data_IF_167616111687
#
_entry.id   IF_167616111687
#
_cell.length_a   1.000
_cell.length_b   1.000
_cell.length_c   1.000
_cell.angle_alpha   90.00
_cell.angle_beta   90.00
_cell.angle_gamma   90.00
#
_symmetry.space_group_name_H-M   'P 1'
#
loop_
_entity.id
_entity.type
_entity.pdbx_description
1 polymer ?
#
# COMPACT_ATOMS: atom_id res chain seq x y z
N UNK A 1 -8.90 11.61 2.48
CA UNK A 1 -7.20 11.96 2.63
C UNK A 1 -6.90 12.30 4.13
N UNK A 2 -8.20 13.82 4.65
CA UNK A 2 -7.76 14.34 5.62
C UNK A 2 -8.25 13.70 6.55
N UNK A 3 -8.92 12.69 6.90
CA UNK A 3 -9.75 11.55 7.61
C UNK A 3 -8.92 10.57 7.99
N UNK A 4 -7.55 10.15 6.94
CA UNK A 4 -6.71 9.50 7.56
C UNK A 4 -5.65 10.11 8.15
N UNK A 5 -5.50 11.04 7.71
CA UNK A 5 -4.30 11.93 8.51
C UNK A 5 -4.27 12.08 9.50
N UNK A 6 -5.68 12.96 9.97
CA UNK A 6 -6.02 12.86 10.96
C UNK A 6 -6.05 12.07 12.15
N UNK A 7 -6.38 10.75 12.15
CA UNK A 7 -6.41 9.33 12.23
C UNK A 7 -5.06 8.70 12.36
N UNK A 8 -3.97 9.70 12.35
CA UNK A 8 -2.72 9.33 12.39
C UNK A 8 -2.07 8.07 11.46
N UNK A 9 -2.99 7.71 10.29
CA UNK A 9 -2.49 7.09 8.86
C UNK A 9 -2.06 7.72 7.93
N UNK A 10 -0.53 7.53 7.53
CA UNK A 10 0.04 7.57 6.51
C UNK A 10 -0.79 7.16 5.34
N UNK A 11 -1.32 8.21 4.60
CA UNK A 11 -1.44 7.58 3.27
C UNK A 11 -0.28 7.26 2.44
N UNK A 12 0.09 6.56 1.14
CA UNK A 12 0.90 6.51 0.58
C UNK A 12 0.54 5.98 -0.59
N UNK A 13 0.89 6.61 -2.02
CA UNK A 13 0.54 6.45 -3.44
C UNK A 13 1.44 5.26 -3.95
N UNK A 14 1.24 4.44 -4.34
CA UNK A 14 1.44 2.84 -5.27
C UNK A 14 1.06 3.27 -6.67
N UNK A 15 1.68 3.34 -8.03
CA UNK A 15 0.73 2.91 -8.84
C UNK A 15 2.14 2.81 -10.04
N UNK A 16 1.28 2.24 -11.32
CA UNK A 16 1.49 1.94 -12.40
C UNK A 16 2.32 3.13 -13.42
N UNK A 17 2.01 4.23 -13.01
CA UNK A 17 2.10 5.39 -13.80
C UNK A 17 3.06 6.15 -13.78
N UNK A 18 3.29 7.57 -14.50
CA UNK A 18 4.50 7.77 -14.49
C UNK A 18 4.75 8.62 -13.56
N UNK A 19 5.43 9.14 -12.99
CA UNK A 19 5.94 10.20 -11.49
C UNK A 19 5.40 11.44 -12.08
N UNK A 20 5.40 11.95 -13.22
CA UNK A 20 4.96 13.46 -12.96
C UNK A 20 2.93 13.12 -12.87
N UNK A 21 2.60 12.46 -14.08
CA UNK A 21 0.97 12.21 -13.08
C UNK A 21 0.85 11.87 -11.60
N UNK A 22 1.34 10.77 -11.58
CA UNK A 22 1.54 10.92 -10.10
C UNK A 22 1.57 11.56 -8.73
N UNK A 23 2.77 12.64 -9.15
CA UNK A 23 3.03 13.33 -8.18
C UNK A 23 1.78 14.26 -8.23
N UNK A 24 1.10 15.00 -10.08
CA UNK A 24 0.03 15.55 -9.90
C UNK A 24 -1.09 15.50 -9.11
N UNK A 25 -1.57 13.89 -9.19
CA UNK A 25 -2.88 13.41 -8.48
C UNK A 25 -2.55 13.58 -7.07
N UNK A 26 -1.60 13.07 -6.68
CA UNK A 26 -1.10 12.78 -5.30
C UNK A 26 -0.91 14.49 -4.45
N UNK A 27 -0.49 15.14 -5.36
CA UNK A 27 -0.31 16.77 -4.68
C UNK A 27 -2.05 17.11 -4.40
N UNK A 28 -2.67 16.71 -5.42
CA UNK A 28 -4.95 17.40 -5.25
C UNK A 28 -4.95 16.58 -3.95
N UNK A 29 -4.70 15.41 -4.16
CA UNK A 29 -5.02 14.74 -2.96
C UNK A 29 -4.60 14.94 -1.46
N UNK A 30 -3.85 15.60 -1.42
CA UNK A 30 -2.91 15.98 -0.01
C UNK A 30 -1.87 14.37 0.55
N UNK A 31 -1.87 13.70 -0.49
CA UNK A 31 -0.50 12.97 -0.11
C UNK A 31 1.01 13.07 0.19
N UNK A 32 1.15 14.12 -1.25
CA UNK A 32 2.59 14.46 -1.11
C UNK A 32 2.74 15.96 -0.98
N UNK A 33 3.64 15.81 0.58
CA UNK A 33 3.53 17.24 1.15
C UNK A 33 4.61 17.52 0.54
N UNK A 34 5.04 19.20 1.16
CA UNK A 34 6.61 19.32 1.19
C UNK A 34 7.54 18.63 1.70
N UNK A 35 7.48 17.71 2.43
CA UNK A 35 8.44 16.91 3.66
C UNK A 35 8.88 15.64 2.96
N UNK A 36 8.10 15.39 1.80
CA UNK A 36 7.75 14.12 0.76
C UNK A 36 7.94 14.19 -0.39
N UNK A 37 8.59 12.91 -0.77
CA UNK A 37 9.04 12.76 -2.20
C UNK A 37 8.15 11.84 -3.14
N UNK A 38 8.22 11.96 -4.28
CA UNK A 38 8.09 11.29 -5.26
C UNK A 38 9.04 10.17 -5.75
N UNK A 39 9.12 8.82 -5.94
CA UNK A 39 9.94 8.00 -6.81
C UNK A 39 9.91 7.52 -7.74
N UNK A 40 10.46 6.46 -8.67
CA UNK A 40 10.32 6.02 -9.77
C UNK A 40 10.68 4.36 -8.94
N UNK A 41 10.20 3.42 -9.54
CA UNK A 41 10.51 2.05 -9.04
C UNK A 41 11.60 1.18 -9.67
N UNK A 42 12.20 1.84 -10.25
CA UNK A 42 13.92 1.50 -10.50
C UNK A 42 14.86 2.34 -9.45
N UNK A 43 14.74 3.57 -8.78
CA UNK A 43 15.16 3.62 -7.86
C UNK A 43 15.05 2.40 -6.39
N UNK A 44 13.96 1.79 -6.49
CA UNK A 44 13.72 1.12 -5.59
C UNK A 44 14.59 -0.26 -5.55
N UNK A 45 15.06 -0.75 -7.11
CA UNK A 45 15.25 -2.00 -7.47
C UNK A 45 17.11 -1.75 -7.27
N UNK A 46 17.44 -0.22 -6.98
CA UNK A 46 19.00 -0.20 -7.07
C UNK A 46 19.33 -0.09 -5.55
N UNK A 47 18.46 -0.39 -4.53
CA UNK A 47 18.62 -0.53 -3.34
C UNK A 47 18.13 -1.54 -2.71
N UNK A 48 18.99 -1.51 -1.44
CA UNK A 48 18.65 -3.11 -0.67
C UNK A 48 17.73 -3.08 0.22
N UNK A 49 16.95 -4.04 1.09
CA UNK A 49 16.34 -4.12 1.42
C UNK A 49 16.30 -2.59 2.86
N UNK A 50 17.53 -2.83 3.97
CA UNK A 50 18.27 -2.01 4.44
C UNK A 50 17.74 -0.40 4.01
N UNK A 51 18.39 -0.38 3.09
CA UNK A 51 18.60 1.26 2.47
C UNK A 51 16.70 1.63 2.41
N UNK A 52 15.95 0.60 1.43
CA UNK A 52 14.96 1.30 1.66
C UNK A 52 13.92 1.92 3.09
N UNK A 53 14.51 0.54 3.96
CA UNK A 53 13.57 0.52 5.30
C UNK A 53 14.14 1.86 5.27
N UNK A 54 15.06 2.88 5.29
CA UNK A 54 15.18 3.73 5.89
C UNK A 54 14.90 5.20 5.01
N UNK A 55 14.62 4.32 3.51
CA UNK A 55 14.30 5.45 2.78
C UNK A 55 12.55 5.59 2.82
N UNK A 56 12.26 4.69 2.83
CA UNK A 56 10.52 4.69 2.84
C UNK A 56 9.92 5.96 3.84
N UNK A 57 10.38 6.29 4.93
CA UNK A 57 9.66 7.45 5.35
C UNK A 57 9.41 8.83 4.81
N UNK A 58 10.67 8.90 3.74
CA UNK A 58 10.81 10.07 2.92
C UNK A 58 9.98 10.05 1.93
N UNK A 59 9.27 9.13 1.59
CA UNK A 59 8.55 9.00 -0.09
C UNK A 59 7.04 8.81 0.89
N UNK A 60 6.60 9.12 -0.31
CA UNK A 60 4.70 9.27 0.01
C UNK A 60 4.08 8.76 -1.47
N UNK A 61 4.85 9.32 -2.67
CA UNK A 61 4.26 8.30 -3.90
C UNK A 61 5.57 7.58 -4.54
N UNK A 62 5.30 6.20 -5.07
CA UNK A 62 5.61 5.71 -6.02
C UNK A 62 5.06 5.14 -7.50
N UNK A 63 5.96 5.37 -7.99
CA UNK A 63 5.63 5.64 -9.42
C UNK A 63 6.45 4.31 -10.43
N UNK A 64 5.62 3.93 -11.32
CA UNK A 64 5.88 3.00 -12.30
C UNK A 64 6.92 1.66 -11.64
N UNK A 65 5.65 1.28 -10.67
CA UNK A 65 6.12 0.40 -9.51
C UNK A 65 5.71 -0.83 -10.23
N UNK A 66 6.79 -1.90 -10.42
CA UNK A 66 6.52 -3.63 -10.71
C UNK A 66 5.53 -4.19 -9.19
N UNK A 67 4.76 -5.05 -9.40
CA UNK A 67 4.22 -6.06 -8.28
C UNK A 67 5.27 -6.31 -7.21
N UNK A 68 6.75 -6.58 -7.32
CA UNK A 68 7.57 -7.42 -7.12
C UNK A 68 8.10 -5.84 -5.79
N UNK A 69 8.15 -4.59 -6.63
CA UNK A 69 8.47 -3.39 -5.92
C UNK A 69 7.33 -3.31 -4.88
N UNK A 70 6.07 -3.59 -4.86
CA UNK A 70 5.05 -3.48 -4.01
C UNK A 70 5.09 -4.17 -2.93
N UNK A 71 5.95 -5.13 -2.73
CA UNK A 71 5.89 -6.35 -1.71
C UNK A 71 7.11 -5.84 -1.10
N UNK A 72 8.29 -5.45 -1.71
CA UNK A 72 9.38 -4.80 -1.23
C UNK A 72 9.10 -3.51 0.01
N UNK A 73 8.19 -2.69 -0.06
CA UNK A 73 7.64 -1.48 0.32
C UNK A 73 7.05 -2.04 1.03
N UNK A 74 5.92 -2.62 1.31
CA UNK A 74 5.05 -2.98 2.41
C UNK A 74 6.02 -3.94 3.31
N UNK A 75 6.92 -4.57 2.83
CA UNK A 75 8.13 -5.38 3.81
C UNK A 75 8.63 -4.51 4.50
N UNK A 76 9.42 -3.70 4.07
CA UNK A 76 10.58 -2.37 4.62
C UNK A 76 9.35 -1.59 5.80
N UNK A 77 8.19 -0.92 5.62
CA UNK A 77 7.28 -0.86 6.47
C UNK A 77 6.85 -1.64 7.71
N UNK A 78 6.99 -2.71 7.40
CA UNK A 78 6.46 -3.92 8.35
C UNK A 78 8.08 -4.24 9.01
N UNK A 79 9.21 -4.13 8.62
CA UNK A 79 10.45 -4.08 9.25
C UNK A 79 10.38 -2.70 10.19
N UNK A 80 10.30 -1.90 9.94
CA UNK A 80 9.84 -0.76 10.94
C UNK A 80 9.37 -0.67 12.01
N UNK A 81 7.91 -1.85 12.05
CA UNK A 81 7.22 -2.01 12.92
C UNK A 81 6.35 -1.51 12.72
N UNK A 82 5.54 -0.87 11.47
CA UNK A 82 4.69 -0.30 10.90
C UNK A 82 3.21 -1.28 10.67
N UNK A 83 2.10 -1.24 11.34
CA UNK A 83 0.91 -1.78 10.56
C UNK A 83 0.55 -1.40 9.21
N UNK A 84 0.44 -2.37 7.86
CA UNK A 84 0.47 -2.11 6.77
C UNK A 84 -1.00 -2.07 6.06
N UNK A 85 -1.69 -1.52 5.88
CA UNK A 85 -2.94 -1.64 5.41
C UNK A 85 -3.17 -1.33 3.65
N UNK A 86 -2.96 -2.79 3.00
CA UNK A 86 -2.93 -2.23 1.48
C UNK A 86 -4.28 -2.30 0.39
N UNK A 87 -4.62 -1.68 -0.36
CA UNK A 87 -5.66 -1.38 -1.55
C UNK A 87 -5.46 -1.66 -2.73
N UNK A 88 -6.05 -2.38 -3.12
CA UNK A 88 -5.57 -2.63 -4.55
C UNK A 88 -6.47 -3.46 -5.63
N UNK A 89 -6.81 -3.44 -6.74
CA UNK A 89 -7.52 -4.17 -7.82
C UNK A 89 -7.42 -5.79 -7.90
N UNK A 90 -6.86 -6.16 -7.35
CA UNK A 90 -6.71 -7.48 -7.06
C UNK A 90 -5.51 -8.89 -7.92
N UNK A 91 -5.42 -8.48 -9.09
CA UNK A 91 -4.26 -9.42 -10.00
C UNK A 91 -3.15 -9.24 -9.83
N UNK A 92 -2.90 -7.87 -10.16
CA UNK A 92 -1.16 -7.86 -9.97
C UNK A 92 -0.82 -7.20 -8.26
N UNK A 93 -1.48 -6.90 -7.82
CA UNK A 93 -1.67 -6.05 -6.19
C UNK A 93 -1.73 -7.73 -5.30
N UNK A 94 -2.41 -8.84 -5.98
CA UNK A 94 -2.72 -10.12 -4.79
C UNK A 94 -1.63 -10.35 -3.76
N UNK A 95 -0.27 -10.46 -4.61
CA UNK A 95 0.99 -10.75 -3.59
C UNK A 95 1.14 -9.95 -2.35
N UNK A 96 1.09 -8.69 -2.66
CA UNK A 96 1.64 -7.71 -2.04
C UNK A 96 0.48 -7.25 -0.77
N UNK A 97 -0.91 -7.18 -1.34
CA UNK A 97 -2.27 -7.75 -0.39
C UNK A 97 -2.06 -8.63 0.47
N UNK A 98 -1.29 -9.84 0.39
CA UNK A 98 -1.06 -10.51 0.81
C UNK A 98 -0.67 -10.69 2.31
N UNK A 99 1.35 -10.14 1.71
CA UNK A 99 1.95 -9.80 2.26
C UNK A 99 1.60 -8.46 3.28
N UNK A 100 0.49 -7.26 3.24
CA UNK A 100 0.31 -6.57 3.89
C UNK A 100 -0.75 -7.03 5.40
N UNK A 101 -0.67 -6.47 6.32
CA UNK A 101 -1.19 -6.55 7.62
C UNK A 101 -2.52 -7.07 7.11
N UNK A 102 -3.55 -5.74 6.10
CA UNK A 102 -4.89 -5.63 5.96
C UNK A 102 -4.67 -5.75 4.55
N UNK A 103 -4.96 -6.78 3.85
CA UNK A 103 -5.39 -6.71 2.35
C UNK A 103 -6.73 -6.06 1.87
N UNK A 104 -6.96 -4.98 1.16
CA UNK A 104 -8.30 -4.57 0.45
C UNK A 104 -8.43 -4.94 -0.99
N UNK A 105 -9.19 -6.11 -1.31
CA UNK A 105 -9.50 -5.65 -2.45
C UNK A 105 -10.54 -5.13 -2.61
N UNK A 106 -9.92 -3.64 -3.49
CA UNK A 106 -11.43 -3.33 -4.36
C UNK A 106 -11.84 -3.58 -5.60
N UNK A 107 -13.30 -3.35 -5.60
CA UNK A 107 -13.98 -3.39 -7.27
C UNK A 107 -14.64 -4.68 -6.95
N UNK A 108 -15.93 -4.83 -7.96
CA UNK A 108 -17.29 -5.43 -8.24
C UNK A 108 -16.57 -7.21 -8.19
N UNK A 109 -15.62 -7.14 -9.18
CA UNK A 109 -14.88 -8.49 -9.18
C UNK A 109 -12.90 -8.62 -8.94
N UNK A 110 -12.94 -8.19 -7.45
CA UNK A 110 -12.15 -9.01 -6.67
C UNK A 110 -11.83 -10.24 -7.24
N UNK A 111 -10.45 -10.77 -7.65
CA UNK A 111 -10.23 -11.92 -7.60
C UNK A 111 -10.32 -12.50 -6.84
N UNK A 112 -10.64 -14.39 -6.81
CA UNK A 112 -10.67 -15.07 -5.68
C UNK A 112 -9.25 -15.04 -4.75
N UNK A 113 -8.13 -14.79 -5.48
CA UNK A 113 -6.65 -15.02 -4.72
C UNK A 113 -6.96 -13.59 -3.78
N UNK A 114 -7.12 -12.72 -4.32
CA UNK A 114 -6.99 -11.18 -3.54
C UNK A 114 -8.10 -11.84 -2.03
N UNK A 115 -9.37 -12.28 -2.13
CA UNK A 115 -10.20 -12.77 -1.74
C UNK A 115 -9.88 -13.90 -0.34
N UNK A 116 -9.12 -15.36 -0.96
CA UNK A 116 -8.52 -16.37 -0.31
C UNK A 116 -7.62 -16.02 0.89
N UNK A 117 -7.29 -14.55 1.56
CA UNK A 117 -6.68 -14.60 2.75
C UNK A 117 -7.65 -13.60 3.25
N UNK A 118 -8.38 -13.94 4.23
CA UNK A 118 -9.34 -13.08 5.25
C UNK A 118 -8.64 -12.35 6.39
N UNK A 119 -8.37 -11.16 6.73
CA UNK A 119 -7.62 -10.89 7.54
C UNK A 119 -7.17 -11.31 8.80
N UNK A 120 -6.61 -11.37 9.78
CA UNK A 120 -6.48 -11.72 11.35
C UNK A 120 -7.65 -12.01 11.78
N UNK A 121 -8.15 -10.93 11.91
CA UNK A 121 -9.31 -10.34 12.70
C UNK A 121 -10.50 -11.11 12.05
N UNK A 122 -10.56 -11.08 11.00
CA UNK A 122 -12.10 -12.13 10.20
C UNK A 122 -12.22 -13.81 10.84
N UNK A 123 -11.94 -13.70 11.98
CA UNK A 123 -12.01 -15.09 12.54
C UNK A 123 -13.62 -15.79 12.32
N UNK A 124 -13.81 -16.95 11.99
CA UNK A 124 -15.31 -17.80 11.83
C UNK A 124 -15.65 -17.99 13.27
N UNK A 125 -14.93 -17.73 13.96
CA UNK A 125 -15.84 -18.18 15.65
C UNK A 125 -15.93 -16.72 16.46
N UNK A 126 -15.66 -14.99 16.02
CA UNK A 126 -16.07 -14.42 16.67
C UNK A 126 -17.54 -14.09 15.90
N UNK A 127 -18.55 -13.58 16.40
CA UNK A 127 -19.94 -12.38 16.17
C UNK A 127 -18.90 -11.48 15.44
N UNK A 128 -18.61 -11.72 13.51
CA UNK A 128 -18.57 -10.63 13.00
C UNK A 128 -19.34 -9.56 12.63
N UNK A 129 -18.45 -8.35 12.61
CA UNK A 129 -19.45 -7.01 12.60
C UNK A 129 -19.85 -7.43 11.22
N UNK A 130 -20.37 -6.55 10.69
CA UNK A 130 -21.13 -6.86 9.34
C UNK A 130 -20.22 -6.29 7.81
N UNK A 131 -18.86 -5.52 8.69
CA UNK A 131 -18.11 -5.66 7.03
C UNK A 131 -17.39 -6.76 7.00
N UNK A 132 -17.23 -7.98 7.61
CA UNK A 132 -16.45 -9.81 6.92
C UNK A 132 -17.90 -9.88 5.65
N UNK A 133 -18.46 -9.48 5.91
CA UNK A 133 -20.11 -9.96 5.10
C UNK A 133 -20.29 -9.38 3.57
N UNK A 134 -19.25 -8.83 3.07
CA UNK A 134 -19.59 -8.52 1.91
C UNK A 134 -18.00 -8.65 0.97
#
# INVERSE_FOLDING_TARGET
>A
MAHCIAAGIRPIMITGDHVVTASAIAREIGILTPGTQAVEGAVIESMTDQELQDFVPQVSVYARVSPEHKIRIVRAWQERGALVAMTGDGVNDAPALKQADIGVAMGITGTEVARATPPAWCSPTTTSPPLCRR
#
